data_IF_178395536802
#
_entry.id   IF_178395536802
#
_cell.length_a   1.000
_cell.length_b   1.000
_cell.length_c   1.000
_cell.angle_alpha   90.00
_cell.angle_beta   90.00
_cell.angle_gamma   90.00
#
_symmetry.space_group_name_H-M   'P 1'
#
loop_
_entity.id
_entity.type
_entity.pdbx_description
1 polymer ?
#
# COMPACT_ATOMS: atom_id res chain seq x y z
N UNK A 1 -3.64 -11.59 -20.42
CA UNK A 1 -3.66 -12.58 -21.08
C UNK A 1 -2.80 -13.68 -22.22
N UNK A 2 -2.50 -14.91 -21.67
CA UNK A 2 -1.36 -15.35 -22.97
C UNK A 2 -2.32 -16.08 -23.91
N UNK A 3 -1.69 -16.22 -25.00
CA UNK A 3 -2.25 -16.59 -26.58
C UNK A 3 -3.30 -18.12 -26.41
N UNK A 4 -4.22 -18.41 -26.27
CA UNK A 4 -4.60 -19.32 -26.45
C UNK A 4 -5.11 -20.10 -27.76
N UNK A 5 -4.23 -20.04 -28.55
CA UNK A 5 -4.35 -20.86 -29.63
C UNK A 5 -2.72 -20.99 -30.22
N UNK A 6 -1.68 -21.60 -29.46
CA UNK A 6 -0.80 -22.32 -29.62
C UNK A 6 -1.03 -23.46 -28.44
N UNK A 7 -0.94 -24.79 -28.70
CA UNK A 7 -0.75 -25.57 -28.06
C UNK A 7 0.41 -26.11 -27.21
N UNK A 8 0.83 -25.99 -25.79
CA UNK A 8 1.40 -25.92 -25.16
C UNK A 8 1.97 -27.73 -25.32
N UNK A 9 3.31 -27.43 -25.72
CA UNK A 9 4.18 -28.86 -26.28
C UNK A 9 5.26 -28.41 -25.17
N UNK A 10 5.20 -30.36 -24.74
CA UNK A 10 5.55 -30.09 -23.42
C UNK A 10 7.15 -30.28 -24.17
N UNK A 11 7.95 -29.43 -22.88
CA UNK A 11 9.51 -29.45 -23.86
C UNK A 11 9.99 -30.58 -23.20
N UNK A 12 11.42 -30.99 -23.73
CA UNK A 12 12.00 -32.12 -23.47
C UNK A 12 13.10 -31.80 -22.14
N UNK A 13 12.93 -30.96 -21.41
CA UNK A 13 14.48 -30.15 -20.78
C UNK A 13 13.88 -29.37 -20.35
N UNK A 14 14.00 -28.52 -18.55
CA UNK A 14 13.97 -27.61 -18.10
C UNK A 14 14.62 -26.24 -19.28
N UNK A 15 15.88 -26.66 -19.72
CA UNK A 15 16.77 -25.53 -20.37
C UNK A 15 16.04 -25.48 -21.79
N UNK A 16 15.14 -25.85 -22.02
CA UNK A 16 14.60 -25.90 -23.57
C UNK A 16 13.45 -25.19 -23.19
N UNK A 17 13.02 -25.09 -21.80
CA UNK A 17 11.73 -24.95 -21.33
C UNK A 17 11.36 -23.41 -20.81
N UNK A 18 12.71 -22.99 -20.23
CA UNK A 18 12.68 -21.71 -19.79
C UNK A 18 13.59 -20.62 -20.76
N UNK A 19 12.38 -19.86 -21.01
CA UNK A 19 13.14 -18.50 -22.01
C UNK A 19 14.00 -17.57 -21.03
N UNK A 20 14.34 -17.83 -19.96
CA UNK A 20 15.55 -17.07 -18.97
C UNK A 20 16.23 -18.48 -18.24
N UNK A 21 17.21 -18.16 -18.82
CA UNK A 21 18.60 -19.78 -18.12
C UNK A 21 18.53 -19.46 -17.19
N UNK A 22 18.50 -17.80 -16.07
CA UNK A 22 19.18 -17.95 -14.92
C UNK A 22 18.56 -18.89 -13.92
N UNK A 23 16.80 -18.78 -13.66
CA UNK A 23 15.91 -19.58 -13.26
C UNK A 23 15.89 -20.82 -12.75
N UNK A 24 16.26 -21.67 -13.54
CA UNK A 24 16.93 -22.59 -12.65
C UNK A 24 17.95 -23.27 -11.88
N UNK A 25 18.22 -23.89 -10.53
CA UNK A 25 19.23 -24.53 -9.57
C UNK A 25 18.78 -25.73 -9.45
N UNK A 26 20.31 -25.96 -9.62
CA UNK A 26 20.47 -27.47 -9.38
C UNK A 26 20.83 -28.15 -7.34
N UNK A 27 20.74 -26.46 -6.55
CA UNK A 27 21.35 -26.39 -5.20
C UNK A 27 20.17 -25.92 -4.61
N UNK A 28 20.57 -26.08 -3.25
CA UNK A 28 19.55 -25.23 -1.99
C UNK A 28 20.23 -23.82 -1.85
N UNK A 29 19.60 -22.89 -0.93
CA UNK A 29 19.64 -21.85 -1.13
C UNK A 29 19.39 -21.70 0.36
N UNK A 30 20.82 -21.45 1.22
CA UNK A 30 20.61 -21.28 2.29
C UNK A 30 21.91 -19.45 2.89
N UNK A 31 21.35 -18.90 3.73
CA UNK A 31 22.06 -17.82 4.67
C UNK A 31 22.19 -17.24 3.00
N UNK A 32 21.88 -16.92 1.78
CA UNK A 32 22.41 -16.06 0.65
C UNK A 32 23.12 -16.37 0.03
N UNK A 33 23.21 -17.87 0.04
CA UNK A 33 24.57 -18.58 -0.54
C UNK A 33 23.22 -20.28 -1.27
N UNK A 34 24.29 -20.70 -2.65
CA UNK A 34 23.56 -21.89 -3.05
C UNK A 34 24.61 -23.14 -2.78
N UNK A 35 24.41 -23.86 -1.84
CA UNK A 35 24.91 -24.80 -0.79
C UNK A 35 24.68 -26.31 -1.47
N UNK A 36 25.82 -27.13 -1.98
CA UNK A 36 25.44 -28.35 -2.24
C UNK A 36 25.89 -28.91 -1.40
N UNK A 37 24.98 -30.70 -1.56
CA UNK A 37 24.91 -31.62 -0.19
C UNK A 37 25.94 -32.90 -0.79
N UNK A 38 25.94 -34.17 -0.04
CA UNK A 38 26.62 -34.98 0.18
C UNK A 38 26.18 -36.02 -0.83
N UNK A 39 24.79 -35.70 -0.87
CA UNK A 39 23.91 -36.74 -1.73
C UNK A 39 23.18 -35.81 -2.52
N UNK A 40 22.59 -36.76 -3.23
CA UNK A 40 21.44 -35.82 -4.32
C UNK A 40 20.23 -36.89 -4.12
N UNK A 41 19.34 -36.37 -5.00
CA UNK A 41 18.14 -37.18 -5.42
C UNK A 41 17.87 -36.87 -6.60
N UNK A 42 17.01 -37.57 -7.16
CA UNK A 42 16.08 -37.10 -8.72
C UNK A 42 14.75 -36.72 -8.36
N UNK A 43 14.58 -35.52 -9.13
CA UNK A 43 13.71 -35.13 -9.39
C UNK A 43 12.99 -35.61 -10.74
N UNK A 44 11.90 -36.55 -10.90
CA UNK A 44 11.23 -36.34 -12.48
C UNK A 44 10.17 -35.88 -13.00
N UNK A 45 9.90 -35.24 -14.14
CA UNK A 45 8.98 -35.24 -14.96
C UNK A 45 7.87 -35.90 -14.89
N UNK A 46 6.88 -35.58 -14.21
CA UNK A 46 5.11 -36.27 -14.47
C UNK A 46 4.56 -36.55 -15.37
N UNK A 47 5.14 -36.23 -16.10
CA UNK A 47 4.38 -36.49 -17.68
C UNK A 47 5.10 -37.45 -18.71
N UNK A 48 6.53 -36.99 -18.82
CA UNK A 48 7.64 -38.35 -19.27
C UNK A 48 8.52 -39.20 -18.40
N UNK A 49 8.11 -39.28 -16.73
CA UNK A 49 8.77 -39.90 -15.54
C UNK A 49 10.82 -40.18 -15.91
N UNK A 50 11.15 -39.00 -17.04
CA UNK A 50 12.60 -38.95 -16.77
C UNK A 50 12.76 -37.79 -15.59
N UNK A 51 14.49 -37.91 -15.52
CA UNK A 51 15.13 -37.16 -14.38
C UNK A 51 14.90 -35.89 -15.62
N UNK A 52 14.97 -34.76 -14.40
CA UNK A 52 14.61 -33.49 -14.80
C UNK A 52 15.92 -32.71 -14.36
N UNK A 53 16.12 -33.15 -12.94
CA UNK A 53 17.65 -32.53 -12.13
C UNK A 53 17.68 -33.34 -10.84
N UNK A 54 18.84 -33.77 -10.67
CA UNK A 54 19.29 -33.83 -8.85
C UNK A 54 19.45 -32.78 -8.02
N UNK A 55 18.90 -32.95 -6.98
CA UNK A 55 18.57 -32.34 -5.63
C UNK A 55 19.63 -32.11 -4.63
N UNK A 56 20.49 -31.40 -4.20
CA UNK A 56 20.81 -32.31 -2.56
C UNK A 56 19.95 -32.34 -1.65
N UNK A 57 19.99 -33.12 -1.23
CA UNK A 57 19.70 -33.91 0.31
C UNK A 57 20.35 -33.64 1.28
N UNK A 58 20.07 -32.46 1.95
CA UNK A 58 20.69 -31.35 2.68
C UNK A 58 20.62 -32.40 4.45
N UNK A 59 22.25 -32.51 5.37
CA UNK A 59 22.16 -32.61 6.46
C UNK A 59 21.37 -31.88 7.52
N UNK A 60 20.68 -32.06 8.82
CA UNK A 60 20.30 -31.27 9.72
C UNK A 60 20.93 -30.84 10.46
N UNK A 61 22.46 -30.18 9.97
CA UNK A 61 23.01 -29.34 10.44
C UNK A 61 23.17 -27.92 9.48
N UNK A 62 23.10 -28.34 8.19
CA UNK A 62 22.57 -27.37 7.24
C UNK A 62 20.99 -26.78 7.48
N UNK A 63 20.11 -27.37 8.32
CA UNK A 63 18.93 -26.50 8.69
C UNK A 63 18.81 -25.84 9.56
N UNK A 64 19.69 -26.19 10.62
CA UNK A 64 20.28 -25.70 11.79
C UNK A 64 21.03 -24.37 11.55
N UNK A 65 21.63 -24.52 10.35
CA UNK A 65 22.21 -23.22 10.49
C UNK A 65 21.16 -22.10 9.32
N UNK A 66 20.04 -22.71 8.27
CA UNK A 66 19.15 -22.19 8.00
C UNK A 66 18.34 -21.49 9.30
N UNK A 67 17.91 -21.73 9.80
CA UNK A 67 17.16 -21.63 11.16
C UNK A 67 17.90 -20.59 11.91
N UNK A 68 19.26 -20.57 11.98
CA UNK A 68 19.90 -19.45 12.92
C UNK A 68 20.29 -18.19 11.75
N UNK A 69 20.55 -18.56 10.41
CA UNK A 69 20.16 -17.43 9.32
C UNK A 69 18.92 -16.64 9.59
N UNK A 70 18.15 -17.45 9.37
CA UNK A 70 16.56 -16.72 9.49
C UNK A 70 16.18 -16.17 10.91
N UNK A 71 16.66 -16.70 12.29
CA UNK A 71 16.23 -15.83 12.88
C UNK A 71 17.39 -14.64 13.04
N UNK A 72 18.29 -14.75 12.99
CA UNK A 72 19.44 -12.94 12.82
C UNK A 72 18.61 -12.37 12.13
N UNK A 73 18.79 -13.11 10.61
CA UNK A 73 18.01 -11.87 9.79
C UNK A 73 16.65 -11.27 10.04
N UNK A 74 15.88 -12.46 10.98
CA UNK A 74 14.09 -11.64 11.39
C UNK A 74 14.44 -10.27 12.21
N UNK A 75 15.48 -10.10 12.99
CA UNK A 75 16.07 -9.10 13.78
C UNK A 75 15.81 -7.90 12.63
N UNK A 76 16.90 -7.67 11.56
CA UNK A 76 17.00 -7.02 10.34
C UNK A 76 15.70 -6.17 9.57
N UNK A 77 15.37 -7.71 9.12
CA UNK A 77 14.17 -7.81 8.55
C UNK A 77 12.84 -6.92 8.89
N UNK A 78 12.95 -7.36 10.45
CA UNK A 78 12.16 -6.39 11.13
C UNK A 78 12.29 -4.59 10.62
N UNK A 79 13.03 -4.11 10.33
CA UNK A 79 13.61 -2.57 10.22
C UNK A 79 12.33 -1.67 11.16
N UNK A 80 12.75 -2.22 12.28
CA UNK A 80 12.04 -1.13 13.12
C UNK A 80 13.04 -0.26 14.00
N UNK A 81 13.97 -0.74 14.30
CA UNK A 81 14.82 -0.04 14.83
C UNK A 81 15.21 1.20 13.99
N UNK A 82 15.57 1.29 12.39
CA UNK A 82 16.40 2.32 12.01
C UNK A 82 14.98 3.22 11.73
N UNK A 83 14.10 3.01 11.49
CA UNK A 83 12.60 3.84 10.91
C UNK A 83 12.41 4.48 12.30
N UNK A 84 12.70 3.60 13.48
CA UNK A 84 12.38 4.18 14.90
C UNK A 84 13.14 5.39 15.15
N UNK A 85 14.27 5.53 14.79
CA UNK A 85 15.51 6.25 15.07
C UNK A 85 15.08 6.85 14.10
N UNK A 86 15.23 6.69 12.88
CA UNK A 86 14.68 8.31 11.88
C UNK A 86 13.72 8.90 12.19
N UNK A 87 12.21 8.73 12.52
CA UNK A 87 11.19 9.20 13.71
C UNK A 87 11.52 9.79 14.60
N UNK A 88 12.72 9.50 15.66
CA UNK A 88 12.68 10.26 16.88
C UNK A 88 14.01 11.07 16.40
N UNK A 89 14.36 11.21 15.34
CA UNK A 89 15.32 12.48 15.03
C UNK A 89 13.94 13.71 13.99
N UNK A 90 13.46 12.99 13.60
CA UNK A 90 12.86 14.31 12.75
C UNK A 90 11.55 14.81 14.10
N UNK A 91 10.66 13.84 14.52
CA UNK A 91 9.43 14.09 15.38
C UNK A 91 10.02 14.77 16.60
N UNK A 92 10.88 13.99 17.10
CA UNK A 92 11.49 14.44 18.58
C UNK A 92 10.55 13.53 19.87
N UNK A 93 10.19 12.39 19.44
CA UNK A 93 9.42 11.49 20.29
C UNK A 93 10.42 10.15 21.11
N UNK A 94 10.07 10.08 22.11
CA UNK A 94 11.04 9.34 22.21
C UNK A 94 11.14 7.45 21.40
N UNK A 95 12.32 6.81 21.93
CA UNK A 95 12.63 5.49 20.57
C UNK A 95 11.72 4.83 21.15
N UNK A 96 10.88 5.00 21.97
CA UNK A 96 9.87 3.24 22.37
C UNK A 96 9.04 3.91 21.89
N UNK A 97 8.29 5.19 21.78
CA UNK A 97 6.97 5.81 21.16
C UNK A 97 7.35 5.22 19.81
N UNK A 98 8.42 5.83 18.95
CA UNK A 98 8.63 5.86 17.93
C UNK A 98 8.75 4.25 17.57
N UNK A 99 9.07 3.27 18.25
CA UNK A 99 9.07 1.92 17.73
C UNK A 99 7.77 1.57 17.59
N UNK A 100 6.67 2.06 18.87
CA UNK A 100 5.29 1.69 18.29
C UNK A 100 4.40 2.09 17.57
N UNK A 101 4.89 3.18 17.10
CA UNK A 101 4.02 4.22 16.05
C UNK A 101 4.70 3.13 14.71
N UNK A 102 5.94 2.62 14.55
CA UNK A 102 6.01 2.13 13.56
C UNK A 102 5.75 0.91 13.41
N UNK A 103 5.56 0.12 14.69
CA UNK A 103 4.79 -1.41 14.50
C UNK A 103 3.09 -0.69 14.26
N UNK A 104 2.64 0.14 15.29
CA UNK A 104 1.33 0.55 14.54
C UNK A 104 1.11 0.56 13.06
N UNK A 105 1.94 1.68 12.35
CA UNK A 105 1.81 1.85 10.89
C UNK A 105 1.75 0.67 10.63
N UNK A 106 2.36 -0.29 10.58
CA UNK A 106 2.29 -1.59 9.92
C UNK A 106 1.40 -2.42 9.93
N UNK A 107 0.76 -2.18 11.18
CA UNK A 107 -0.38 -2.39 11.83
C UNK A 107 -1.84 -2.18 9.94
N UNK A 108 -1.57 -1.33 10.08
CA UNK A 108 -2.44 -0.59 8.70
C UNK A 108 -2.26 -1.40 7.35
N UNK A 109 -1.08 -1.47 6.81
CA UNK A 109 -0.62 -2.20 5.83
C UNK A 109 -0.53 -3.87 6.02
N UNK A 110 -0.90 -4.98 6.65
CA UNK A 110 -0.83 -6.16 6.66
C UNK A 110 -2.50 -5.74 6.36
N UNK A 111 -3.29 -5.33 7.90
CA UNK A 111 -4.86 -5.22 7.13
C UNK A 111 -5.29 -5.05 6.51
N UNK A 112 -5.39 -4.13 5.26
CA UNK A 112 -5.21 -3.55 4.18
C UNK A 112 -4.58 -4.58 3.06
N UNK A 113 -3.88 -4.87 3.05
CA UNK A 113 -3.24 -5.85 2.20
C UNK A 113 -4.37 -6.81 2.42
N UNK A 114 -4.65 -7.57 3.51
CA UNK A 114 -5.53 -8.72 3.82
C UNK A 114 -7.33 -8.07 3.03
N UNK A 115 -7.77 -6.98 3.61
CA UNK A 115 -9.09 -6.66 3.02
C UNK A 115 -9.17 -6.37 1.44
N UNK A 116 -8.16 -5.84 0.75
CA UNK A 116 -7.85 -6.37 -0.98
C UNK A 116 -8.43 -7.25 -1.42
N UNK A 117 -8.72 -8.30 -0.58
CA UNK A 117 -8.90 -9.60 -1.20
C UNK A 117 -10.66 -9.65 -1.01
N UNK A 118 -11.24 -8.86 -0.24
CA UNK A 118 -13.05 -8.74 0.57
C UNK A 118 -13.40 -7.79 0.36
N UNK A 119 -13.04 -7.25 -1.05
CA UNK A 119 -14.15 -5.99 -1.74
C UNK A 119 -15.03 -6.53 -2.65
N UNK A 120 -16.24 -6.95 -1.48
CA UNK A 120 -17.42 -7.71 -1.86
C UNK A 120 -18.77 -7.28 -2.82
N UNK A 121 -19.33 -7.26 -3.51
CA UNK A 121 -20.44 -6.40 -4.07
C UNK A 121 -21.81 -6.97 -3.01
N UNK A 122 -23.09 -6.43 -3.33
CA UNK A 122 -24.40 -6.59 -2.77
C UNK A 122 -24.81 -7.11 -4.26
N UNK A 123 -26.07 -8.08 -4.03
CA UNK A 123 -27.50 -8.44 -4.61
C UNK A 123 -28.56 -7.71 -4.13
N UNK A 124 -28.99 -7.03 -4.92
CA UNK A 124 -30.30 -6.18 -3.77
C UNK A 124 -31.67 -6.79 -4.96
N UNK A 125 -32.72 -6.74 -3.86
CA UNK A 125 -34.13 -7.54 -4.68
C UNK A 125 -34.56 -6.25 -5.59
N UNK A 126 -35.41 -6.55 -6.66
CA UNK A 126 -35.50 -6.01 -7.37
C UNK A 126 -37.01 -5.97 -7.66
N UNK A 127 -37.62 -4.89 -7.61
CA UNK A 127 -39.32 -4.29 -8.13
C UNK A 127 -39.34 -4.67 -9.01
N UNK A 128 -39.00 -4.60 -10.13
CA UNK A 128 -39.24 -4.95 -11.49
C UNK A 128 -39.02 -6.66 -11.75
N UNK A 129 -39.92 -7.23 -12.17
CA UNK A 129 -39.90 -8.69 -12.67
C UNK A 129 -38.66 -8.91 -13.86
N UNK A 130 -37.70 -9.92 -13.67
CA UNK A 130 -37.01 -10.42 -14.40
C UNK A 130 -35.34 -9.04 -14.55
N UNK A 131 -35.61 -8.71 -13.99
CA UNK A 131 -34.50 -7.65 -13.36
C UNK A 131 -33.57 -7.67 -12.12
N UNK A 132 -32.55 -8.52 -12.03
CA UNK A 132 -31.54 -7.89 -11.03
C UNK A 132 -30.75 -6.88 -10.63
N UNK A 133 -30.26 -6.28 -9.47
CA UNK A 133 -29.70 -5.06 -9.32
C UNK A 133 -28.45 -5.84 -8.13
N UNK A 134 -27.02 -5.99 -9.03
CA UNK A 134 -26.34 -5.71 -8.26
C UNK A 134 -25.13 -4.76 -8.00
N UNK A 135 -24.73 -4.70 -6.69
CA UNK A 135 -23.34 -3.53 -6.76
C UNK A 135 -22.01 -4.21 -6.69
N UNK A 136 -21.09 -3.17 -7.24
CA UNK A 136 -19.76 -4.20 -7.29
C UNK A 136 -18.95 -2.33 -6.94
N UNK A 137 -17.72 -3.25 -5.93
CA UNK A 137 -17.05 -2.04 -5.41
C UNK A 137 -15.49 -1.40 -6.50
N UNK A 138 -15.58 -0.65 -6.85
CA UNK A 138 -14.32 -0.48 -8.02
C UNK A 138 -13.43 1.26 -7.13
N UNK A 139 -11.97 0.75 -7.29
CA UNK A 139 -11.13 1.95 -7.43
C UNK A 139 -11.41 3.56 -7.55
N UNK A 140 -11.54 3.88 -7.39
CA UNK A 140 -12.03 5.32 -7.38
C UNK A 140 -10.99 6.14 -8.69
N UNK A 141 -9.37 5.75 -8.68
CA UNK A 141 -9.06 6.09 -9.18
C UNK A 141 -7.19 7.21 -8.36
N UNK A 142 -7.37 8.44 -8.58
CA UNK A 142 -5.85 8.86 -7.96
C UNK A 142 -6.17 9.60 -6.90
N UNK A 143 -5.79 9.21 -5.87
CA UNK A 143 -5.77 9.72 -4.62
C UNK A 143 -4.97 11.08 -4.27
N UNK A 144 -5.43 12.25 -3.26
CA UNK A 144 -4.28 13.02 -2.40
C UNK A 144 -4.74 12.91 -1.11
N UNK A 145 -3.04 12.69 -0.73
CA UNK A 145 -3.02 12.36 0.96
C UNK A 145 -2.03 13.68 1.51
N UNK A 146 -2.96 14.00 2.54
CA UNK A 146 -2.15 15.29 3.25
C UNK A 146 -2.27 14.84 4.80
N UNK A 147 -0.99 14.61 5.35
CA UNK A 147 -1.43 14.04 6.37
C UNK A 147 -0.35 15.07 7.98
N UNK A 148 -0.91 14.99 9.13
CA UNK A 148 -0.06 15.57 10.29
C UNK A 148 1.46 15.39 11.05
N UNK A 149 2.25 16.36 11.54
CA UNK A 149 3.38 15.89 11.90
C UNK A 149 3.43 15.05 13.12
N UNK A 150 2.11 14.77 14.10
CA UNK A 150 2.37 14.37 14.94
C UNK A 150 2.06 12.71 15.19
N UNK A 151 2.30 11.94 14.28
CA UNK A 151 2.41 10.62 13.79
C UNK A 151 2.30 10.45 12.35
N UNK A 152 4.16 10.76 12.09
CA UNK A 152 4.50 10.70 10.48
C UNK A 152 4.31 9.43 9.87
N UNK A 153 4.36 8.17 10.53
CA UNK A 153 4.30 6.96 10.15
C UNK A 153 3.19 7.00 10.08
N UNK A 154 2.16 6.72 11.11
CA UNK A 154 0.97 6.03 11.42
C UNK A 154 -0.22 6.54 10.09
N UNK A 155 -0.16 8.09 10.28
CA UNK A 155 -1.16 8.84 9.50
C UNK A 155 -0.88 8.66 7.95
N UNK A 156 0.26 8.15 7.64
CA UNK A 156 0.58 7.87 6.21
C UNK A 156 0.07 6.71 5.70
N UNK A 157 0.39 5.51 6.97
CA UNK A 157 -0.27 4.35 6.09
C UNK A 157 -1.43 4.16 6.48
N UNK A 158 -1.88 4.60 7.59
CA UNK A 158 -3.46 4.43 7.84
C UNK A 158 -4.43 5.29 6.08
N UNK A 159 -3.52 5.71 5.54
CA UNK A 159 -4.17 6.44 4.46
C UNK A 159 -3.71 5.98 2.96
N UNK A 160 -2.25 5.44 2.93
CA UNK A 160 -1.43 4.50 1.42
C UNK A 160 -2.92 3.42 1.48
N UNK A 161 -2.40 2.78 2.66
CA UNK A 161 -2.69 1.58 2.49
C UNK A 161 -4.05 1.03 2.14
N UNK A 162 -5.43 1.51 2.84
CA UNK A 162 -6.40 1.52 1.93
C UNK A 162 -6.42 1.82 0.60
N UNK A 163 -5.85 2.75 0.29
CA UNK A 163 -5.95 3.29 -1.09
C UNK A 163 -5.47 2.53 -2.15
N UNK A 164 -4.10 1.88 -2.12
CA UNK A 164 -3.36 0.86 -2.80
C UNK A 164 -4.11 -0.44 -2.58
N UNK A 165 -4.62 -0.75 -1.33
CA UNK A 165 -5.19 -2.11 -1.03
C UNK A 165 -6.81 -2.08 -2.24
N UNK A 166 -7.47 -0.49 -2.08
CA UNK A 166 -8.75 -1.05 -3.28
C UNK A 166 -8.49 -0.68 -4.92
N UNK A 167 -7.32 -0.70 -5.27
CA UNK A 167 -6.65 -0.52 -6.48
C UNK A 167 -6.30 1.09 -7.06
N UNK A 168 -6.08 1.87 -5.91
CA UNK A 168 -6.13 3.20 -6.54
C UNK A 168 -4.38 3.66 -6.45
N UNK A 169 -4.00 5.33 -7.33
CA UNK A 169 -2.76 5.27 -7.40
C UNK A 169 -2.47 6.79 -6.36
N UNK A 170 -1.34 6.82 -5.27
CA UNK A 170 -1.36 8.14 -4.37
C UNK A 170 -0.78 8.97 -5.08
N UNK A 171 -0.80 10.48 -4.43
CA UNK A 171 -0.21 11.70 -4.38
C UNK A 171 0.16 11.67 -3.18
N UNK A 172 1.31 12.15 -2.24
CA UNK A 172 1.19 12.63 -0.97
C UNK A 172 2.18 14.13 -0.96
N UNK A 173 1.24 14.92 0.04
CA UNK A 173 2.14 15.83 0.51
C UNK A 173 2.74 15.55 2.03
N UNK A 174 3.64 15.30 2.52
CA UNK A 174 4.08 14.92 3.89
C UNK A 174 4.18 16.47 4.67
N UNK A 175 3.35 15.68 6.22
CA UNK A 175 4.27 17.76 6.71
C UNK A 175 5.56 17.99 6.45
N UNK A 176 5.95 19.13 6.33
CA UNK A 176 6.95 20.15 6.35
C UNK A 176 8.18 20.07 7.27
N UNK A 177 7.60 19.81 8.84
CA UNK A 177 8.27 19.20 10.37
C UNK A 177 8.67 17.85 10.10
N UNK A 178 8.28 17.04 9.50
CA UNK A 178 8.42 15.44 9.38
C UNK A 178 8.64 14.76 8.18
N UNK A 179 9.00 15.14 6.95
CA UNK A 179 8.68 14.68 5.78
C UNK A 179 10.24 13.33 5.47
N UNK A 180 10.67 12.84 5.86
CA UNK A 180 11.24 11.81 6.12
C UNK A 180 11.27 10.69 6.73
N UNK A 181 10.03 10.43 7.15
CA UNK A 181 9.52 8.86 7.37
C UNK A 181 8.53 8.62 6.30
N UNK A 182 8.02 9.92 5.79
CA UNK A 182 6.98 9.28 4.42
C UNK A 182 7.97 8.69 3.02
N UNK A 183 9.14 9.67 3.15
CA UNK A 183 10.06 9.31 1.77
C UNK A 183 11.00 8.01 2.36
N UNK A 184 11.03 7.25 3.75
CA UNK A 184 11.65 6.16 3.94
C UNK A 184 10.72 5.03 3.90
N UNK A 185 9.29 5.33 3.95
CA UNK A 185 8.15 4.53 3.64
C UNK A 185 8.12 4.35 2.32
N UNK A 186 7.97 5.28 1.56
CA UNK A 186 8.20 5.05 0.21
C UNK A 186 9.01 4.30 -0.59
N UNK A 187 10.95 4.70 -0.27
CA UNK A 187 11.67 3.65 -0.53
C UNK A 187 11.33 2.40 0.25
N UNK A 188 10.95 2.07 1.25
CA UNK A 188 10.18 0.63 1.44
C UNK A 188 9.16 -0.08 0.53
N UNK A 189 8.16 0.98 0.10
CA UNK A 189 7.18 0.55 -0.84
C UNK A 189 8.06 -0.13 -2.24
N UNK A 190 8.81 0.74 -2.53
CA UNK A 190 9.38 0.38 -3.82
C UNK A 190 9.94 -1.00 -3.77
N UNK A 191 10.96 -1.09 -2.88
CA UNK A 191 11.81 -2.18 -2.58
C UNK A 191 10.90 -3.32 -2.06
N UNK A 192 9.82 -3.16 -1.69
CA UNK A 192 8.77 -4.45 -1.42
C UNK A 192 8.10 -4.70 -2.73
N UNK A 193 8.19 -4.00 -3.88
CA UNK A 193 8.01 -4.41 -5.71
C UNK A 193 6.59 -3.79 -5.75
N UNK A 194 6.07 -2.83 -5.09
CA UNK A 194 5.01 -1.41 -5.35
C UNK A 194 5.71 -0.62 -6.70
N UNK A 195 5.07 -0.86 -7.86
CA UNK A 195 5.52 0.21 -8.80
C UNK A 195 5.53 1.63 -8.73
N UNK A 196 6.98 2.17 -9.18
CA UNK A 196 7.04 3.57 -9.03
C UNK A 196 6.39 4.31 -8.59
N UNK A 197 5.35 4.53 -9.85
CA UNK A 197 4.40 5.12 -10.30
C UNK A 197 3.34 5.48 -9.73
N UNK A 198 3.05 4.12 -8.86
CA UNK A 198 1.63 4.42 -7.92
C UNK A 198 1.79 4.76 -6.28
N UNK A 199 3.01 5.27 -6.11
CA UNK A 199 3.19 6.09 -5.02
C UNK A 199 4.12 7.37 -5.30
N UNK A 200 3.46 8.77 -5.20
CA UNK A 200 4.10 10.22 -5.20
C UNK A 200 4.24 10.48 -3.52
N UNK A 201 5.55 11.15 -3.88
CA UNK A 201 5.57 11.90 -2.74
C UNK A 201 5.95 13.70 -3.01
N UNK A 202 5.54 14.37 -3.00
CA UNK A 202 6.00 15.88 -2.99
C UNK A 202 6.33 16.70 -1.71
N UNK A 203 7.17 17.40 -1.43
CA UNK A 203 7.94 17.92 -0.29
C UNK A 203 7.88 19.23 -0.49
N UNK A 204 7.18 20.16 0.01
CA UNK A 204 7.14 21.21 0.33
C UNK A 204 6.75 22.40 1.20
N UNK A 205 7.40 23.63 1.44
CA UNK A 205 7.30 24.34 2.86
C UNK A 205 5.98 24.85 2.30
N UNK A 206 5.68 25.10 1.15
CA UNK A 206 4.83 26.13 0.79
C UNK A 206 3.51 25.84 1.59
N UNK A 207 2.67 27.24 1.99
CA UNK A 207 1.68 26.90 2.22
C UNK A 207 0.05 27.62 1.25
N UNK A 208 1.18 28.04 0.49
CA UNK A 208 -0.08 28.25 -0.65
C UNK A 208 -0.25 27.43 -1.68
N UNK A 209 0.84 26.39 -1.21
CA UNK A 209 0.50 24.96 -2.25
C UNK A 209 -0.03 24.21 -1.38
N UNK A 210 -1.52 24.49 -1.30
CA UNK A 210 -2.75 23.89 -0.68
C UNK A 210 -2.81 22.66 -1.81
N UNK A 211 -2.37 21.49 -1.78
CA UNK A 211 -2.81 20.62 -2.43
C UNK A 211 -3.78 20.27 -2.63
N UNK A 212 -4.99 20.52 -1.70
CA UNK A 212 -6.14 20.04 -2.10
C UNK A 212 -6.77 21.33 -2.82
N UNK A 213 -5.95 22.70 -3.17
CA UNK A 213 -6.42 23.26 -4.37
C UNK A 213 -5.90 22.99 -5.67
N UNK A 214 -4.71 22.15 -5.33
CA UNK A 214 -3.88 21.84 -6.79
C UNK A 214 -5.41 20.25 -6.88
N UNK A 215 -5.42 20.05 -6.68
CA UNK A 215 -6.22 18.62 -6.86
C UNK A 215 -7.65 18.72 -7.21
N UNK A 216 -8.22 19.89 -6.41
CA UNK A 216 -9.99 20.34 -7.17
C UNK A 216 -9.53 20.76 -8.49
N UNK A 217 -8.47 21.66 -8.72
CA UNK A 217 -7.83 22.09 -9.85
C UNK A 217 -7.85 21.14 -10.95
N UNK A 218 -7.16 20.25 -10.84
CA UNK A 218 -6.72 19.19 -11.81
C UNK A 218 -8.59 18.63 -11.97
N UNK A 219 -8.96 17.54 -10.89
CA UNK A 219 -10.51 17.36 -10.90
C UNK A 219 -10.94 18.51 -11.63
N UNK A 220 -11.54 19.23 -11.74
CA UNK A 220 -12.69 20.08 -12.61
C UNK A 220 -11.99 20.35 -13.86
N UNK A 221 -10.78 20.23 -14.13
CA UNK A 221 -10.11 20.34 -15.70
C UNK A 221 -10.07 18.93 -16.34
N UNK A 222 -9.89 18.04 -15.64
CA UNK A 222 -10.12 16.31 -16.18
C UNK A 222 -10.77 16.02 -15.34
N UNK A 223 -12.78 15.76 -15.71
CA UNK A 223 -13.84 15.34 -15.54
C UNK A 223 -13.54 13.87 -15.51
N UNK A 224 -13.02 13.31 -16.05
CA UNK A 224 -12.89 12.07 -15.44
C UNK A 224 -11.68 11.27 -14.79
N UNK A 225 -10.88 11.86 -13.81
CA UNK A 225 -10.67 11.60 -13.24
C UNK A 225 -11.62 11.60 -12.14
N UNK A 226 -11.74 10.93 -10.48
CA UNK A 226 -12.23 11.16 -9.32
C UNK A 226 -10.96 11.22 -8.59
N UNK A 227 -10.66 12.11 -7.70
CA UNK A 227 -10.16 12.27 -6.75
C UNK A 227 -10.34 12.43 -5.47
N UNK A 228 -9.58 11.55 -4.52
CA UNK A 228 -10.18 11.29 -3.48
C UNK A 228 -9.13 12.12 -2.76
N UNK A 229 -9.52 13.23 -1.43
CA UNK A 229 -8.62 13.72 -0.81
C UNK A 229 -8.80 12.74 0.45
N UNK A 230 -7.72 12.55 1.49
CA UNK A 230 -7.46 11.53 2.84
C UNK A 230 -6.92 12.63 3.41
N UNK A 231 -7.98 13.51 4.38
CA UNK A 231 -7.40 14.72 5.57
C UNK A 231 -7.39 14.14 6.75
N UNK A 232 -6.93 14.42 7.64
CA UNK A 232 -6.98 13.84 9.07
C UNK A 232 -6.14 14.56 9.94
N UNK A 233 -6.50 15.40 10.70
CA UNK A 233 -6.07 16.43 11.76
C UNK A 233 -4.57 17.07 12.00
N UNK A 234 -4.67 18.62 11.84
CA UNK A 234 -3.60 19.41 12.15
C UNK A 234 -4.44 20.82 13.07
N UNK A 235 -3.89 21.26 13.72
CA UNK A 235 -4.02 22.62 14.31
C UNK A 235 -5.33 23.39 14.85
N UNK A 236 -6.68 22.88 14.82
CA UNK A 236 -7.93 23.78 14.29
C UNK A 236 -7.63 25.33 14.85
N UNK A 237 -6.65 25.96 14.57
CA UNK A 237 -6.24 27.40 14.98
C UNK A 237 -5.10 28.16 13.34
N UNK A 238 -4.77 27.26 12.83
CA UNK A 238 -3.58 28.55 11.31
C UNK A 238 -4.75 28.54 9.97
N UNK A 239 -5.85 27.97 10.30
CA UNK A 239 -7.12 27.95 9.11
C UNK A 239 -8.47 28.24 9.49
N UNK A 240 -8.12 29.04 10.23
CA UNK A 240 -9.75 30.08 10.45
C UNK A 240 -9.50 30.85 9.78
N UNK A 241 -10.98 31.53 9.23
CA UNK A 241 -11.17 32.44 8.62
C UNK A 241 -12.13 32.47 10.12
N UNK A 242 -12.37 33.91 10.32
CA UNK A 242 -13.23 34.18 11.38
C UNK A 242 -14.92 33.31 11.61
N UNK A 243 -14.83 32.97 13.20
CA UNK A 243 -16.11 32.28 13.91
C UNK A 243 -17.55 31.54 12.90
N UNK A 244 -17.09 30.60 12.26
CA UNK A 244 -18.71 29.58 12.06
C UNK A 244 -18.30 28.41 11.38
N UNK A 245 -19.04 27.90 11.74
CA UNK A 245 -18.82 26.11 10.64
C UNK A 245 -17.79 25.24 10.66
N UNK A 246 -17.61 24.57 11.54
CA UNK A 246 -16.85 23.59 11.37
C UNK A 246 -17.60 21.97 10.91
N UNK A 247 -17.02 21.61 10.05
CA UNK A 247 -16.39 20.42 9.29
C UNK A 247 -15.80 20.54 8.13
N UNK A 248 -15.13 19.42 7.34
CA UNK A 248 -14.47 19.58 5.57
C UNK A 248 -15.71 20.08 5.19
N UNK A 249 -16.72 19.74 5.14
CA UNK A 249 -17.75 21.04 4.43
C UNK A 249 -17.49 23.13 4.42
N UNK A 250 -16.83 22.98 5.03
CA UNK A 250 -16.60 24.60 4.82
C UNK A 250 -15.92 25.17 4.40
N UNK A 251 -14.26 24.74 3.88
CA UNK A 251 -13.77 24.95 2.77
C UNK A 251 -14.56 24.53 1.21
N UNK A 252 -15.16 23.71 1.42
CA UNK A 252 -15.87 23.84 -0.25
C UNK A 252 -16.40 24.90 0.09
N UNK A 253 -17.83 25.56 0.77
CA UNK A 253 -18.28 26.04 0.62
C UNK A 253 -17.61 27.90 0.28
N UNK A 254 -16.85 27.96 0.59
CA UNK A 254 -15.68 28.99 0.55
C UNK A 254 -15.11 29.28 -0.32
N UNK A 255 -14.76 28.04 -1.07
CA UNK A 255 -14.35 27.86 -2.52
C UNK A 255 -15.03 27.89 -3.55
N UNK A 256 -16.46 27.21 -3.27
CA UNK A 256 -17.94 27.59 -4.28
C UNK A 256 -18.35 28.72 -4.11
N UNK A 257 -18.27 29.69 -3.16
CA UNK A 257 -18.89 31.17 -2.99
C UNK A 257 -18.32 31.98 -3.70
N UNK A 258 -17.07 31.91 -4.05
CA UNK A 258 -16.42 33.14 -5.30
C UNK A 258 -16.81 32.44 -6.34
N UNK A 259 -16.80 31.61 -7.06
CA UNK A 259 -17.58 30.75 -8.65
C UNK A 259 -19.33 31.32 -8.85
N UNK A 260 -19.66 32.24 -9.28
CA UNK A 260 -20.62 32.01 -9.23
C UNK A 260 -21.18 31.00 -9.80
N UNK A 261 -22.48 30.71 -9.60
CA UNK A 261 -24.08 29.66 -10.64
C UNK A 261 -23.38 29.20 -11.54
N UNK A 262 -24.09 27.75 -11.43
CA UNK A 262 -24.68 26.70 -12.78
C UNK A 262 -24.09 25.52 -12.56
N UNK A 263 -22.90 24.97 -11.76
CA UNK A 263 -22.61 23.54 -11.93
C UNK A 263 -21.70 23.37 -10.40
N UNK A 264 -22.69 21.99 -10.14
CA UNK A 264 -21.74 20.98 -8.88
C UNK A 264 -21.31 19.97 -9.25
N UNK A 265 -19.81 19.86 -9.81
CA UNK A 265 -19.71 18.51 -10.44
C UNK A 265 -19.37 17.30 -8.79
N UNK A 266 -19.80 16.07 -9.08
CA UNK A 266 -19.85 15.53 -8.00
C UNK A 266 -18.72 14.94 -7.55
N UNK A 267 -17.84 16.32 -6.12
CA UNK A 267 -16.58 15.93 -5.54
C UNK A 267 -17.19 14.87 -4.68
N UNK A 268 -17.02 13.27 -4.38
CA UNK A 268 -16.77 12.57 -3.60
C UNK A 268 -16.21 12.58 -2.63
N UNK A 269 -16.11 13.75 -1.41
CA UNK A 269 -15.34 13.53 -0.35
C UNK A 269 -15.57 12.58 0.43
N UNK A 270 -14.86 11.38 0.80
CA UNK A 270 -14.96 10.69 1.42
C UNK A 270 -14.10 10.34 3.39
N UNK A 271 -14.75 11.37 3.98
CA UNK A 271 -14.13 11.82 5.23
C UNK A 271 -14.46 10.52 6.09
N UNK A 272 -13.42 9.31 6.00
CA UNK A 272 -12.79 8.45 6.64
C UNK A 272 -12.99 8.66 8.11
N UNK A 273 -14.10 8.86 9.08
CA UNK A 273 -13.80 9.38 10.23
C UNK A 273 -14.13 7.80 10.88
N UNK A 274 -13.14 6.82 10.99
CA UNK A 274 -13.20 5.69 11.89
C UNK A 274 -13.47 5.82 12.96
N UNK A 275 -15.22 6.06 13.38
CA UNK A 275 -15.36 5.77 15.06
C UNK A 275 -15.53 4.71 15.41
N UNK A 276 -14.53 4.16 16.35
CA UNK A 276 -14.76 3.32 17.26
C UNK A 276 -16.04 4.14 18.26
N UNK A 277 -17.24 2.99 17.50
CA UNK A 277 -18.00 3.20 18.57
C UNK A 277 -18.45 3.16 19.84
N UNK A 278 -18.39 3.34 21.07
CA UNK A 278 -18.69 2.58 22.13
C UNK A 278 -20.36 1.57 22.55
N UNK A 279 -19.67 0.73 22.50
CA UNK A 279 -20.90 -0.15 23.33
C UNK A 279 -22.19 0.50 24.02
N UNK A 280 -23.12 0.89 24.06
CA UNK A 280 -24.29 0.83 25.58
C UNK A 280 -25.72 1.06 24.58
N UNK A 281 -25.93 -0.74 24.93
CA UNK A 281 -27.48 -0.88 25.48
C UNK A 281 -28.64 0.34 25.43
N UNK A 282 -29.74 -0.38 24.53
CA UNK A 282 -30.65 0.32 24.66
C UNK A 282 -31.25 1.66 24.32
#
# INVERSE_FOLDING_TARGET
MGDAHTPFVHPESIEAALTDKSIPHDKSFIGGEWVSGSTTFPVYDPATNKIIANIPSLSTEHFTTAIEHAHREFKTFRNTKDLGVLLTMENGKTLAEARGEVEYGATFISWFAEEAVRSYGDIIPSQHKGSTNLVIRQPIGVCGIIAPWNFPIAMITRKIAPAIAAGCTVVVKPPSETPLCTLALTALAVQAGIPPNVIQVVTTKDMEFNTAKYFMKFQHDHLSLSIVMLEISGRGGADRPARGQGSATSLLTDYYGSWHEGYTPPVRLLVAQLGLSPVTNI
#
